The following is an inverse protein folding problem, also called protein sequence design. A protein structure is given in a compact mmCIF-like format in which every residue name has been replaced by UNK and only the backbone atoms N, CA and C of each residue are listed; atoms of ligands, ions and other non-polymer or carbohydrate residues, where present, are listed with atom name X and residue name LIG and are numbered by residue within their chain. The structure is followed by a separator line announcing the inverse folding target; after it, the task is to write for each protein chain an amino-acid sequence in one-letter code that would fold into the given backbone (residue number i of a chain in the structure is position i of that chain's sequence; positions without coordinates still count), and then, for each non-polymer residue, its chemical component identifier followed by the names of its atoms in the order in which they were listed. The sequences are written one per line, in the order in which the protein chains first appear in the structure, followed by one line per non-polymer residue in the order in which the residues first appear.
data_IF_970507179224
#
_entry.id   IF_970507179224
#
_cell.length_a   1.000
_cell.length_b   1.000
_cell.length_c   1.000
_cell.angle_alpha   90.00
_cell.angle_beta   90.00
_cell.angle_gamma   90.00
#
_symmetry.space_group_name_H-M   'P 1'
#
loop_
_entity.id
_entity.type
_entity.pdbx_description
1 polymer ?
#
# COMPACT_ATOMS: atom_id res chain seq x y z
N UNK A 1 -10.97 -7.56 -7.33
CA UNK A 1 -11.40 -7.18 -6.16
C UNK A 1 -11.75 -5.87 -5.49
N UNK A 2 -10.21 -5.60 -5.39
CA UNK A 2 -10.30 -4.24 -4.21
C UNK A 2 -12.03 -3.28 -5.12
N UNK A 3 -11.75 -2.92 -6.47
CA UNK A 3 -12.84 -1.85 -6.71
C UNK A 3 -14.32 -2.78 -6.47
N UNK A 4 -14.80 -3.81 -6.80
CA UNK A 4 -16.00 -4.41 -6.27
C UNK A 4 -16.22 -3.64 -4.71
N UNK A 5 -15.75 -4.20 -3.99
CA UNK A 5 -15.51 -3.84 -2.67
C UNK A 5 -15.61 -1.87 -2.20
N UNK A 6 -15.05 -1.30 -2.79
CA UNK A 6 -15.25 0.14 -3.53
C UNK A 6 -16.43 0.49 -3.57
N UNK A 7 -16.83 0.36 -4.59
CA UNK A 7 -18.37 0.35 -5.24
C UNK A 7 -18.66 -0.17 -4.39
N UNK A 8 -19.13 -1.09 -3.91
CA UNK A 8 -20.40 -1.40 -3.06
C UNK A 8 -20.58 -0.59 -1.82
N UNK A 9 -19.36 0.12 -0.91
CA UNK A 9 -18.98 0.50 0.18
C UNK A 9 -19.87 2.19 0.19
N UNK A 10 -19.21 3.03 -1.34
CA UNK A 10 -19.35 3.97 -1.72
C UNK A 10 -20.63 4.95 -1.39
N UNK A 11 -21.81 4.21 -1.91
CA UNK A 11 -23.08 4.99 -1.64
C UNK A 11 -23.93 4.38 0.22
N UNK A 12 -23.27 3.33 0.77
CA UNK A 12 -23.55 3.03 1.78
C UNK A 12 -22.84 3.10 3.00
N UNK A 13 -21.62 3.69 3.37
CA UNK A 13 -20.92 4.20 4.10
C UNK A 13 -20.30 5.16 3.95
N UNK A 14 -19.43 5.91 5.10
CA UNK A 14 -18.09 6.40 4.90
C UNK A 14 -16.80 6.08 5.25
N UNK A 15 -16.47 4.46 4.42
CA UNK A 15 -15.48 3.71 4.47
C UNK A 15 -14.80 3.76 3.12
N UNK A 16 -13.51 3.87 3.24
CA UNK A 16 -12.87 4.22 1.85
C UNK A 16 -12.07 2.58 1.96
N UNK A 17 -12.13 2.29 0.40
CA UNK A 17 -11.82 1.04 -0.03
C UNK A 17 -10.25 1.08 -0.73
N UNK A 18 -8.92 0.87 -0.13
CA UNK A 18 -8.07 1.11 -1.34
C UNK A 18 -6.95 0.10 -1.39
N UNK A 19 -6.21 -0.57 -2.56
CA UNK A 19 -4.90 -1.44 -2.25
C UNK A 19 -3.83 -0.70 -2.33
N UNK A 20 -2.83 -1.33 -1.58
CA UNK A 20 -1.49 -0.52 -1.27
C UNK A 20 -0.54 -1.83 -1.77
N UNK A 21 0.45 -0.99 -2.93
CA UNK A 21 1.77 -2.08 -3.63
C UNK A 21 3.04 -1.35 -2.69
N UNK A 22 3.15 -2.12 -1.73
CA UNK A 22 4.13 -1.73 -0.94
C UNK A 22 5.56 -1.92 -1.89
N UNK A 23 5.89 -2.55 -3.32
CA UNK A 23 6.93 -3.08 -4.02
C UNK A 23 7.75 -3.63 -3.17
N UNK A 24 8.90 -3.23 -3.26
CA UNK A 24 10.61 -3.88 -2.91
C UNK A 24 10.22 -3.48 -1.59
N UNK A 25 9.98 -4.58 -0.75
CA UNK A 25 10.75 -4.05 0.97
C UNK A 25 11.43 -5.23 1.55
N UNK A 26 12.33 -4.46 2.71
CA UNK A 26 13.19 -5.58 3.46
C UNK A 26 12.11 -6.20 4.23
N UNK A 27 11.52 -7.12 3.86
CA UNK A 27 10.68 -8.28 4.86
C UNK A 27 10.98 -9.73 4.92
N UNK A 28 10.95 -10.84 5.68
CA UNK A 28 11.00 -12.13 5.67
C UNK A 28 10.32 -12.60 4.76
N UNK A 29 9.15 -12.13 3.67
CA UNK A 29 8.50 -12.55 3.12
C UNK A 29 9.05 -12.30 1.40
N UNK A 30 9.72 -11.24 1.76
CA UNK A 30 10.82 -10.90 0.34
C UNK A 30 12.05 -12.18 0.48
N UNK A 31 12.68 -11.73 0.96
CA UNK A 31 13.64 -12.72 1.34
C UNK A 31 13.67 -14.45 1.27
N UNK A 32 12.44 -14.84 1.82
CA UNK A 32 11.74 -16.05 1.24
C UNK A 32 11.62 -16.18 -0.17
N UNK A 33 11.07 -15.22 -0.45
CA UNK A 33 10.31 -15.10 -2.43
C UNK A 33 12.13 -15.03 -2.99
N UNK A 34 12.86 -14.28 -2.74
CA UNK A 34 14.03 -13.74 -3.65
C UNK A 34 15.05 -14.23 -2.69
N UNK A 35 15.91 -15.54 -2.00
CA UNK A 35 16.66 -15.69 -1.25
C UNK A 35 18.27 -15.39 -1.78
N UNK A 36 18.51 -14.75 -2.71
CA UNK A 36 19.90 -14.31 -3.51
C UNK A 36 19.44 -12.71 -3.70
N UNK A 37 18.86 -12.32 -3.53
CA UNK A 37 18.87 -10.73 -3.09
C UNK A 37 19.56 -10.24 -2.00
N UNK A 38 20.31 -9.38 -1.97
CA UNK A 38 21.28 -8.74 -0.97
C UNK A 38 19.77 -7.59 -0.67
N UNK A 39 19.88 -8.04 1.14
CA UNK A 39 18.44 -7.28 1.99
C UNK A 39 19.05 -5.88 1.71
N UNK A 40 19.93 -5.25 1.69
CA UNK A 40 20.60 -4.01 1.75
C UNK A 40 19.95 -2.72 0.79
N UNK A 41 19.99 -3.91 -0.56
CA UNK A 41 19.30 -2.86 -1.67
C UNK A 41 18.00 -3.07 -1.88
N UNK A 42 17.09 -3.49 -1.17
CA UNK A 42 16.13 -3.25 -0.63
C UNK A 42 15.57 -2.13 0.67
N UNK A 43 14.76 -1.10 0.52
CA UNK A 43 14.18 -0.27 1.34
C UNK A 43 13.82 -0.91 2.65
N UNK A 44 13.97 -0.20 3.60
CA UNK A 44 13.40 -0.93 4.95
C UNK A 44 11.93 -0.50 5.30
N UNK A 45 11.21 -1.29 6.11
CA UNK A 45 10.02 -1.05 6.03
C UNK A 45 9.24 0.71 6.57
N UNK A 46 9.99 1.14 7.36
CA UNK A 46 9.84 2.30 7.78
C UNK A 46 9.99 3.75 6.49
N UNK A 47 10.43 2.87 5.48
CA UNK A 47 10.75 4.03 4.62
C UNK A 47 9.79 4.08 3.72
N UNK A 48 9.05 3.14 3.43
CA UNK A 48 7.50 3.12 2.60
C UNK A 48 5.85 3.69 3.68
N UNK A 49 6.62 3.95 4.84
CA UNK A 49 5.18 4.57 5.69
C UNK A 49 4.16 5.95 5.43
N UNK A 50 4.82 6.71 4.26
CA UNK A 50 4.04 7.63 3.73
C UNK A 50 2.84 7.15 3.39
N UNK A 51 2.87 6.49 1.76
CA UNK A 51 1.27 5.75 1.75
C UNK A 51 0.63 5.56 2.39
N UNK A 52 0.93 4.47 3.65
CA UNK A 52 -0.05 4.21 4.56
C UNK A 52 -0.22 5.51 5.41
N UNK A 53 0.75 6.26 6.13
CA UNK A 53 -0.27 7.59 6.37
C UNK A 53 -1.28 8.32 5.89
N UNK A 54 -0.94 8.07 4.74
CA UNK A 54 -1.44 9.28 3.30
C UNK A 54 -3.31 8.82 3.62
N UNK A 55 -3.06 7.04 3.57
CA UNK A 55 -4.40 6.52 3.22
C UNK A 55 -5.43 6.79 4.79
N UNK A 56 -4.53 6.75 5.73
CA UNK A 56 -4.89 6.66 6.61
C UNK A 56 -5.33 8.51 7.46
N UNK A 57 -4.84 9.09 6.85
CA UNK A 57 -4.84 10.43 7.13
C UNK A 57 -6.66 11.02 6.81
N UNK A 58 -6.27 12.42 6.70
CA UNK A 58 -7.66 13.30 6.06
C UNK A 58 -7.21 13.62 4.49
N UNK A 59 -6.38 13.32 3.73
CA UNK A 59 -5.52 14.17 3.04
C UNK A 59 -5.67 12.57 1.53
N UNK A 60 -6.50 11.60 2.16
CA UNK A 60 -7.11 10.71 1.03
C UNK A 60 -8.41 10.71 1.51
N UNK A 61 -9.21 11.58 1.59
CA UNK A 61 -10.88 11.28 1.99
C UNK A 61 -11.24 11.23 0.71
N UNK A 62 -10.64 11.53 -0.36
CA UNK A 62 -11.27 11.70 -1.75
C UNK A 62 -10.73 10.28 -2.37
N UNK A 63 -9.49 9.50 -1.55
CA UNK A 63 -9.49 8.60 -2.66
C UNK A 63 -10.02 7.35 -1.97
N UNK A 64 -10.84 6.82 -3.15
CA UNK A 64 -11.28 5.36 -3.07
C UNK A 64 -11.08 4.60 -4.32
N UNK A 65 -11.15 3.12 -4.38
CA UNK A 65 -10.69 2.33 -5.40
C UNK A 65 -9.95 2.19 -6.09
N UNK A 66 -8.75 3.08 -5.65
CA UNK A 66 -7.44 3.36 -5.99
C UNK A 66 -5.94 2.20 -5.50
N UNK A 67 -5.19 2.00 -6.37
CA UNK A 67 -3.97 1.28 -5.89
C UNK A 67 -2.93 2.74 -5.63
N UNK A 68 -2.37 2.65 -4.60
CA UNK A 68 -1.32 3.58 -4.32
C UNK A 68 -0.32 2.77 -4.34
N UNK A 69 1.52 2.93 -5.16
CA UNK A 69 2.37 2.60 -5.24
C UNK A 69 3.05 3.16 -3.88
N UNK A 70 3.84 2.87 -3.07
CA UNK A 70 4.80 3.28 -2.41
C UNK A 70 6.54 3.83 -2.70
N UNK A 71 6.20 3.47 -3.90
CA UNK A 71 7.55 3.69 -5.09
C UNK A 71 8.28 5.11 -4.31
N UNK A 72 9.43 4.87 -3.79
CA UNK A 72 10.04 6.36 -3.73
C UNK A 72 10.28 6.49 -5.34
N UNK A 73 10.42 7.58 -5.88
CA UNK A 73 11.01 8.41 -6.99
C UNK A 73 12.71 8.69 -6.93
#
# INVERSE_FOLDING_TARGET
LMGILADELELSTPIRVNSIDPGRVRTRMRALAFPGEDPMTVPAAEEIMDAYLYLMGADSEKVNGKIVSCKKS
#
